data_IF_759663752732
#
_entry.id   IF_759663752732
#
_cell.length_a   1.000
_cell.length_b   1.000
_cell.length_c   1.000
_cell.angle_alpha   90.00
_cell.angle_beta   90.00
_cell.angle_gamma   90.00
#
_symmetry.space_group_name_H-M   'P 1'
#
loop_
_entity.id
_entity.type
_entity.pdbx_description
1 polymer ?
2 non-polymer ?
3 non-polymer ?
4 water ?
#
# COMPACT_ATOMS: atom_id res chain seq x y z
N UNK A 1 13.84 -9.94 -2.22
CA UNK A 1 14.62 -9.52 -3.39
C UNK A 1 13.72 -9.21 -4.58
N UNK A 2 12.75 -10.08 -4.83
CA UNK A 2 11.80 -9.89 -5.93
C UNK A 2 10.45 -9.42 -5.40
N UNK A 3 9.62 -8.90 -6.30
CA UNK A 3 8.23 -8.53 -6.01
C UNK A 3 7.31 -9.43 -6.81
N UNK A 4 5.99 -9.29 -6.58
CA UNK A 4 4.99 -10.04 -7.32
C UNK A 4 5.13 -11.54 -7.15
N UNK A 5 4.86 -12.28 -8.22
CA UNK A 5 4.83 -13.75 -8.16
C UNK A 5 6.21 -14.36 -7.97
N UNK A 6 7.25 -13.59 -8.26
CA UNK A 6 8.63 -14.00 -8.02
C UNK A 6 9.08 -13.75 -6.58
N UNK A 7 8.28 -13.01 -5.83
CA UNK A 7 8.62 -12.65 -4.46
C UNK A 7 7.45 -12.72 -3.49
N UNK A 8 6.76 -13.86 -3.47
CA UNK A 8 5.65 -14.13 -2.53
C UNK A 8 4.61 -13.01 -2.48
N UNK A 9 4.22 -12.50 -3.64
CA UNK A 9 3.23 -11.42 -3.71
C UNK A 9 3.71 -10.11 -3.15
N UNK A 10 5.03 -9.96 -3.03
CA UNK A 10 5.62 -8.74 -2.47
C UNK A 10 5.27 -7.53 -3.31
N UNK A 11 5.17 -6.38 -2.65
CA UNK A 11 4.81 -5.12 -3.30
C UNK A 11 5.90 -4.05 -3.17
N UNK A 12 6.01 -3.20 -4.19
CA UNK A 12 7.03 -2.15 -4.21
C UNK A 12 6.65 -0.96 -3.34
N UNK A 13 7.65 -0.22 -2.82
CA UNK A 13 7.33 0.97 -2.07
C UNK A 13 6.87 2.10 -2.99
N UNK A 14 6.14 3.06 -2.44
CA UNK A 14 5.73 4.28 -3.14
C UNK A 14 5.10 4.06 -4.51
N UNK A 15 4.23 3.06 -4.62
CA UNK A 15 3.51 2.76 -5.87
C UNK A 15 4.38 2.42 -7.08
N UNK A 16 5.66 2.18 -6.84
CA UNK A 16 6.54 1.67 -7.89
C UNK A 16 5.92 0.41 -8.47
N UNK A 17 6.13 0.21 -9.77
CA UNK A 17 5.55 -0.93 -10.46
C UNK A 17 6.42 -2.18 -10.36
N UNK A 18 5.78 -3.31 -10.13
CA UNK A 18 6.44 -4.61 -10.18
C UNK A 18 6.34 -5.14 -11.60
N UNK A 19 7.49 -5.24 -12.28
CA UNK A 19 7.53 -5.70 -13.67
C UNK A 19 7.11 -7.16 -13.81
N UNK A 20 6.86 -7.58 -15.05
CA UNK A 20 6.57 -8.99 -15.35
C UNK A 20 7.67 -9.92 -14.83
N UNK A 21 8.86 -9.38 -14.62
CA UNK A 21 10.01 -10.16 -14.14
C UNK A 21 10.26 -10.08 -12.64
N UNK A 22 9.36 -9.40 -11.93
CA UNK A 22 9.43 -9.31 -10.47
C UNK A 22 10.51 -8.39 -9.95
N UNK A 23 10.63 -7.21 -10.54
CA UNK A 23 11.53 -6.18 -10.03
C UNK A 23 10.79 -4.85 -9.96
N UNK A 24 11.24 -3.97 -9.06
CA UNK A 24 10.57 -2.69 -8.84
C UNK A 24 11.15 -1.55 -9.67
N UNK A 25 10.28 -0.81 -10.34
CA UNK A 25 10.68 0.38 -11.08
C UNK A 25 9.55 1.24 -11.56
N UNK A 26 9.85 2.08 -12.55
CA UNK A 26 8.90 3.03 -13.09
C UNK A 26 9.11 3.06 -14.60
N UNK A 27 8.09 3.44 -15.34
CA UNK A 27 8.17 3.39 -16.80
C UNK A 27 7.65 2.12 -17.43
N UNK A 28 7.63 2.10 -18.76
CA UNK A 28 7.04 1.02 -19.54
C UNK A 28 7.47 -0.38 -19.17
N UNK A 29 8.77 -0.57 -18.95
CA UNK A 29 9.33 -1.88 -18.63
C UNK A 29 8.78 -2.46 -17.33
N UNK A 30 8.19 -1.60 -16.50
CA UNK A 30 7.68 -2.01 -15.20
C UNK A 30 6.17 -1.83 -15.11
N UNK A 31 5.69 -0.63 -15.45
CA UNK A 31 4.26 -0.32 -15.38
C UNK A 31 3.45 -0.76 -16.60
N UNK A 32 4.14 -1.06 -17.69
CA UNK A 32 3.46 -1.40 -18.94
C UNK A 32 3.05 -2.86 -18.95
N UNK A 33 3.11 -3.47 -20.12
CA UNK A 33 2.70 -4.86 -20.28
C UNK A 33 3.40 -5.72 -19.23
N UNK A 34 2.61 -6.56 -18.57
CA UNK A 34 3.14 -7.54 -17.60
C UNK A 34 3.22 -7.06 -16.16
N UNK A 35 3.04 -5.76 -15.95
CA UNK A 35 3.02 -5.17 -14.61
C UNK A 35 2.17 -6.01 -13.66
N UNK A 36 2.72 -6.34 -12.49
CA UNK A 36 2.03 -7.20 -11.50
C UNK A 36 1.28 -6.46 -10.40
N UNK A 37 1.85 -5.34 -9.94
CA UNK A 37 1.21 -4.47 -8.97
C UNK A 37 1.88 -3.10 -8.99
N UNK A 38 1.44 -2.21 -8.10
CA UNK A 38 1.87 -0.82 -8.13
C UNK A 38 1.03 0.00 -9.10
N UNK A 39 1.63 1.06 -9.66
CA UNK A 39 0.93 1.97 -10.55
C UNK A 39 0.93 1.45 -11.99
N UNK A 40 0.44 0.23 -12.20
CA UNK A 40 0.32 -0.35 -13.54
C UNK A 40 -0.49 0.56 -14.47
N UNK A 41 0.02 0.75 -15.68
CA UNK A 41 -0.70 1.56 -16.66
C UNK A 41 -2.09 0.98 -16.98
N UNK A 42 -2.22 -0.35 -16.99
CA UNK A 42 -3.52 -0.99 -17.06
C UNK A 42 -3.90 -1.42 -15.65
N UNK A 43 -4.80 -0.65 -15.04
CA UNK A 43 -5.22 -0.84 -13.64
C UNK A 43 -5.77 -2.24 -13.43
N UNK A 44 -5.43 -2.85 -12.30
CA UNK A 44 -5.96 -4.18 -11.99
C UNK A 44 -7.47 -4.07 -11.83
N UNK A 45 -8.14 -5.21 -11.92
CA UNK A 45 -9.58 -5.27 -11.69
C UNK A 45 -9.84 -5.76 -10.27
N UNK A 46 -10.96 -5.34 -9.70
CA UNK A 46 -11.28 -5.63 -8.31
C UNK A 46 -12.79 -5.68 -8.08
N UNK A 47 -13.19 -5.92 -6.83
CA UNK A 47 -14.58 -5.87 -6.41
C UNK A 47 -15.49 -6.87 -7.10
N UNK A 48 -16.79 -6.55 -7.10
CA UNK A 48 -17.83 -7.39 -7.69
C UNK A 48 -17.51 -7.75 -9.14
N UNK A 49 -16.95 -6.79 -9.89
CA UNK A 49 -16.57 -6.99 -11.30
C UNK A 49 -15.48 -8.06 -11.50
N UNK A 50 -14.78 -8.40 -10.42
CA UNK A 50 -13.66 -9.35 -10.52
C UNK A 50 -13.64 -10.38 -9.38
N UNK A 51 -14.82 -10.92 -9.06
CA UNK A 51 -14.95 -11.98 -8.07
C UNK A 51 -14.65 -11.60 -6.62
N UNK A 52 -14.66 -10.30 -6.33
CA UNK A 52 -14.36 -9.82 -4.96
C UNK A 52 -12.88 -9.64 -4.67
N UNK A 53 -12.05 -9.69 -5.71
CA UNK A 53 -10.60 -9.52 -5.56
C UNK A 53 -10.33 -8.13 -5.04
N UNK A 54 -9.36 -8.01 -4.13
CA UNK A 54 -8.99 -6.73 -3.56
C UNK A 54 -7.78 -6.14 -4.30
N UNK A 55 -7.69 -4.81 -4.31
CA UNK A 55 -6.56 -4.14 -4.96
C UNK A 55 -5.29 -4.31 -4.15
N UNK A 56 -4.17 -4.63 -4.83
CA UNK A 56 -2.87 -4.61 -4.15
C UNK A 56 -2.43 -3.18 -3.88
N UNK A 57 -1.41 -3.00 -3.02
CA UNK A 57 -0.84 -1.68 -2.69
C UNK A 57 -1.80 -0.75 -1.92
N UNK A 58 -2.87 -1.33 -1.39
CA UNK A 58 -3.92 -0.56 -0.71
C UNK A 58 -4.54 0.50 -1.60
N UNK A 59 -4.67 0.22 -2.89
CA UNK A 59 -5.37 1.14 -3.79
C UNK A 59 -6.88 1.02 -3.56
N UNK A 60 -7.63 2.04 -3.96
CA UNK A 60 -9.09 2.00 -3.87
C UNK A 60 -9.74 1.26 -5.03
N UNK A 61 -10.73 0.43 -4.71
CA UNK A 61 -11.55 -0.23 -5.73
C UNK A 61 -12.76 0.63 -6.06
N UNK A 62 -12.75 1.26 -7.24
CA UNK A 62 -13.84 2.11 -7.68
C UNK A 62 -15.14 1.35 -7.82
N UNK A 63 -16.22 2.09 -7.98
CA UNK A 63 -17.55 1.50 -8.22
C UNK A 63 -17.61 0.62 -9.47
N UNK A 64 -16.69 0.85 -10.40
CA UNK A 64 -16.65 0.13 -11.65
C UNK A 64 -15.68 -1.05 -11.62
N UNK A 65 -15.00 -1.22 -10.48
CA UNK A 65 -14.10 -2.35 -10.25
C UNK A 65 -12.70 -2.20 -10.83
N UNK A 66 -12.18 -0.98 -10.83
CA UNK A 66 -10.81 -0.72 -11.26
C UNK A 66 -10.01 -0.12 -10.10
N UNK A 67 -8.73 -0.48 -10.00
CA UNK A 67 -7.89 -0.04 -8.89
C UNK A 67 -7.21 1.29 -9.17
N UNK A 68 -7.25 2.20 -8.20
CA UNK A 68 -6.57 3.50 -8.32
C UNK A 68 -6.76 4.40 -7.11
N UNK A 69 -6.52 5.68 -7.30
CA UNK A 69 -6.66 6.69 -6.23
C UNK A 69 -7.34 7.93 -6.76
N UNK A 70 -7.86 8.76 -5.85
CA UNK A 70 -8.58 9.98 -6.23
C UNK A 70 -10.06 9.80 -5.97
N UNK A 71 -10.82 10.88 -6.07
CA UNK A 71 -12.26 10.85 -5.82
C UNK A 71 -13.00 9.79 -6.64
N UNK A 72 -12.60 9.62 -7.90
CA UNK A 72 -13.21 8.62 -8.80
C UNK A 72 -13.09 7.18 -8.30
N UNK A 73 -12.05 6.92 -7.51
CA UNK A 73 -11.75 5.57 -7.03
C UNK A 73 -12.13 5.38 -5.56
N UNK A 74 -11.76 6.34 -4.72
CA UNK A 74 -12.02 6.24 -3.27
C UNK A 74 -13.36 6.83 -2.84
N UNK A 75 -13.95 7.67 -3.68
CA UNK A 75 -15.23 8.32 -3.37
C UNK A 75 -16.46 7.43 -3.52
N UNK A 76 -17.53 8.02 -4.07
CA UNK A 76 -18.81 7.33 -4.21
C UNK A 76 -18.70 5.98 -4.91
N UNK A 77 -19.26 4.95 -4.26
CA UNK A 77 -19.28 3.61 -4.83
C UNK A 77 -18.04 2.77 -4.59
N UNK A 78 -17.03 3.36 -3.94
CA UNK A 78 -15.80 2.64 -3.64
C UNK A 78 -16.11 1.30 -2.97
N UNK A 79 -15.53 0.23 -3.51
CA UNK A 79 -15.80 -1.15 -3.06
C UNK A 79 -14.72 -1.73 -2.15
N UNK A 80 -13.57 -1.07 -2.06
CA UNK A 80 -12.46 -1.60 -1.25
C UNK A 80 -11.28 -0.66 -1.17
N UNK A 81 -10.33 -0.98 -0.30
CA UNK A 81 -9.19 -0.12 -0.02
C UNK A 81 -9.59 1.05 0.85
N UNK A 82 -8.74 2.10 0.87
CA UNK A 82 -9.04 3.28 1.67
C UNK A 82 -10.17 4.16 1.12
N UNK A 83 -11.38 3.62 1.10
CA UNK A 83 -12.57 4.37 0.70
C UNK A 83 -12.79 5.57 1.61
N UNK A 84 -13.32 6.65 1.04
CA UNK A 84 -13.56 7.88 1.79
C UNK A 84 -14.66 7.72 2.85
N UNK A 85 -15.63 6.84 2.58
CA UNK A 85 -16.73 6.57 3.52
C UNK A 85 -16.24 5.70 4.66
N UNK A 86 -16.74 5.95 5.88
CA UNK A 86 -16.43 5.07 7.02
C UNK A 86 -16.92 3.65 6.74
N UNK A 87 -16.18 2.67 7.24
CA UNK A 87 -16.49 1.25 6.98
C UNK A 87 -16.84 0.56 8.29
N UNK A 88 -18.09 0.08 8.37
CA UNK A 88 -18.60 -0.56 9.57
C UNK A 88 -18.20 -2.03 9.66
N UNK A 89 -18.08 -2.53 10.89
CA UNK A 89 -17.62 -3.88 11.16
C UNK A 89 -17.96 -4.31 12.60
N UNK A 90 -17.70 -5.58 12.90
CA UNK A 90 -17.83 -6.11 14.24
C UNK A 90 -19.26 -6.26 14.72
N UNK A 91 -19.42 -6.30 16.04
CA UNK A 91 -20.73 -6.54 16.64
C UNK A 91 -21.75 -5.48 16.25
N UNK A 92 -21.30 -4.25 16.04
CA UNK A 92 -22.17 -3.17 15.60
C UNK A 92 -22.77 -3.41 14.21
N UNK A 93 -22.10 -4.25 13.40
CA UNK A 93 -22.55 -4.52 12.03
C UNK A 93 -22.57 -6.02 11.71
N UNK A 94 -23.23 -6.78 12.59
CA UNK A 94 -23.45 -8.22 12.40
C UNK A 94 -22.20 -9.09 12.39
N UNK A 95 -21.15 -8.65 13.08
CA UNK A 95 -19.91 -9.41 13.16
C UNK A 95 -19.09 -9.42 11.89
N UNK A 96 -19.32 -8.43 11.03
CA UNK A 96 -18.60 -8.30 9.76
C UNK A 96 -17.12 -8.06 10.03
N UNK A 97 -16.27 -8.75 9.27
CA UNK A 97 -14.82 -8.54 9.35
C UNK A 97 -14.42 -7.35 8.49
N UNK A 98 -13.25 -6.81 8.77
CA UNK A 98 -12.64 -5.80 7.93
C UNK A 98 -11.79 -6.49 6.87
N UNK A 99 -11.70 -5.90 5.66
CA UNK A 99 -10.84 -6.47 4.63
C UNK A 99 -9.37 -6.15 4.91
N UNK A 100 -8.46 -6.79 4.14
CA UNK A 100 -7.01 -6.51 4.18
C UNK A 100 -6.39 -6.42 5.58
N UNK A 101 -6.87 -7.26 6.50
CA UNK A 101 -6.38 -7.33 7.90
C UNK A 101 -6.56 -6.05 8.73
N UNK A 102 -7.38 -5.14 8.24
CA UNK A 102 -7.67 -3.90 8.95
C UNK A 102 -8.32 -4.23 10.29
N UNK A 103 -8.08 -3.41 11.30
CA UNK A 103 -8.62 -3.63 12.63
C UNK A 103 -10.04 -3.12 12.72
N UNK A 104 -10.90 -3.87 13.40
CA UNK A 104 -12.24 -3.40 13.72
C UNK A 104 -12.28 -2.83 15.14
N UNK A 105 -12.45 -1.51 15.23
CA UNK A 105 -12.36 -0.79 16.50
C UNK A 105 -13.49 -1.14 17.46
N UNK A 106 -13.33 -0.73 18.70
CA UNK A 106 -14.35 -0.87 19.73
C UNK A 106 -15.71 -0.32 19.29
N UNK A 107 -15.69 0.69 18.40
CA UNK A 107 -16.87 1.37 17.90
C UNK A 107 -17.44 0.71 16.63
N UNK A 108 -16.73 -0.28 16.08
CA UNK A 108 -17.18 -0.98 14.90
C UNK A 108 -16.89 -0.28 13.58
N UNK A 109 -15.66 0.21 13.44
CA UNK A 109 -15.18 0.81 12.19
C UNK A 109 -13.81 0.25 11.83
N UNK A 110 -13.57 0.08 10.54
CA UNK A 110 -12.29 -0.44 10.04
C UNK A 110 -11.26 0.67 9.88
N UNK A 111 -10.03 0.35 10.25
CA UNK A 111 -8.93 1.28 10.18
C UNK A 111 -7.64 0.68 10.70
N UNK A 112 -6.63 1.52 10.80
CA UNK A 112 -5.33 1.13 11.33
C UNK A 112 -4.83 2.22 12.26
N UNK A 113 -4.12 1.81 13.30
CA UNK A 113 -3.65 2.73 14.33
C UNK A 113 -4.23 2.32 15.66
N UNK A 114 -3.67 2.86 16.74
CA UNK A 114 -4.06 2.48 18.10
C UNK A 114 -5.56 2.63 18.37
N UNK A 115 -6.21 3.64 17.80
CA UNK A 115 -7.66 3.81 17.97
C UNK A 115 -8.46 2.61 17.47
N UNK A 116 -7.94 1.97 16.42
CA UNK A 116 -8.62 0.86 15.79
C UNK A 116 -8.11 -0.49 16.28
N UNK A 117 -6.79 -0.61 16.41
CA UNK A 117 -6.14 -1.87 16.73
C UNK A 117 -5.92 -2.10 18.22
N UNK A 118 -6.14 -1.05 19.01
CA UNK A 118 -5.92 -1.14 20.46
C UNK A 118 -7.10 -1.68 21.24
N UNK A 119 -7.26 -1.19 22.47
CA UNK A 119 -8.25 -1.71 23.39
C UNK A 119 -9.63 -1.79 22.75
N UNK A 120 -10.26 -2.96 22.85
CA UNK A 120 -11.61 -3.16 22.34
C UNK A 120 -11.65 -3.61 20.89
N UNK A 121 -10.48 -3.74 20.27
CA UNK A 121 -10.35 -4.19 18.88
C UNK A 121 -11.03 -5.56 18.73
N UNK A 122 -11.87 -5.70 17.70
CA UNK A 122 -12.75 -6.87 17.54
C UNK A 122 -12.20 -7.92 16.57
N UNK A 123 -11.45 -7.47 15.57
CA UNK A 123 -10.82 -8.37 14.59
C UNK A 123 -9.75 -7.63 13.79
N UNK A 124 -9.08 -8.35 12.89
CA UNK A 124 -7.97 -7.79 12.12
C UNK A 124 -6.71 -7.72 12.96
N UNK A 125 -5.78 -6.84 12.56
CA UNK A 125 -4.44 -6.78 13.16
C UNK A 125 -4.39 -6.13 14.56
N UNK A 126 -5.27 -6.57 15.46
CA UNK A 126 -5.34 -6.02 16.81
C UNK A 126 -3.98 -6.13 17.53
N UNK A 127 -3.58 -5.08 18.25
CA UNK A 127 -2.33 -5.10 19.01
C UNK A 127 -2.53 -5.64 20.43
N UNK A 128 -3.79 -5.83 20.80
CA UNK A 128 -4.16 -6.34 22.12
C UNK A 128 -3.64 -7.76 22.39
N UNK A 129 -3.43 -8.53 21.33
CA UNK A 129 -2.72 -9.82 21.39
C UNK A 129 -3.31 -10.76 22.46
N UNK A 130 -4.64 -10.86 22.47
CA UNK A 130 -5.35 -11.73 23.40
C UNK A 130 -4.99 -13.21 23.16
N UNK A 131 -4.87 -13.99 24.25
CA UNK A 131 -4.45 -15.39 24.15
C UNK A 131 -5.47 -16.32 23.47
N UNK A 132 -4.95 -17.46 23.01
CA UNK A 132 -5.75 -18.46 22.31
C UNK A 132 -5.30 -19.88 22.68
N UNK A 133 -6.13 -20.87 22.37
CA UNK A 133 -5.75 -22.27 22.48
C UNK A 133 -5.98 -22.89 23.86
N UNK A 134 -5.21 -23.93 24.15
CA UNK A 134 -5.38 -24.77 25.36
C UNK A 134 -5.39 -24.01 26.69
N UNK A 135 -4.64 -22.91 26.76
CA UNK A 135 -4.54 -22.13 27.99
C UNK A 135 -5.46 -20.93 28.00
N UNK A 136 -6.22 -20.76 26.92
CA UNK A 136 -7.21 -19.70 26.84
C UNK A 136 -8.62 -20.30 26.78
N UNK A 137 -8.77 -21.47 27.39
CA UNK A 137 -10.03 -22.20 27.39
C UNK A 137 -10.48 -22.65 26.02
N UNK A 138 -9.51 -22.92 25.15
CA UNK A 138 -9.78 -23.42 23.80
C UNK A 138 -10.29 -22.37 22.83
N UNK A 139 -10.15 -21.10 23.20
CA UNK A 139 -10.59 -20.00 22.35
C UNK A 139 -9.83 -19.94 21.04
N UNK A 140 -10.51 -19.52 19.98
CA UNK A 140 -9.89 -19.40 18.66
C UNK A 140 -9.71 -17.95 18.23
N UNK A 141 -8.72 -17.73 17.37
CA UNK A 141 -8.43 -16.41 16.82
C UNK A 141 -9.50 -15.94 15.84
N UNK A 142 -9.59 -14.63 15.67
CA UNK A 142 -10.43 -14.03 14.63
C UNK A 142 -9.71 -14.17 13.29
N UNK A 143 -10.40 -13.83 12.20
CA UNK A 143 -9.82 -13.84 10.84
C UNK A 143 -9.15 -15.15 10.44
N UNK A 144 -9.53 -16.26 11.10
CA UNK A 144 -8.92 -17.57 10.89
C UNK A 144 -7.39 -17.53 11.02
N UNK A 145 -6.89 -16.62 11.87
CA UNK A 145 -5.47 -16.54 12.17
C UNK A 145 -5.06 -17.83 12.88
N UNK A 146 -3.80 -18.21 12.72
CA UNK A 146 -3.25 -19.39 13.39
C UNK A 146 -2.97 -19.10 14.86
N UNK A 147 -3.31 -20.05 15.71
CA UNK A 147 -2.95 -20.01 17.12
C UNK A 147 -1.74 -20.89 17.32
N UNK A 148 -0.62 -20.27 17.69
CA UNK A 148 0.64 -20.99 17.88
C UNK A 148 0.58 -21.92 19.09
N UNK A 149 1.53 -22.85 19.15
CA UNK A 149 1.68 -23.75 20.29
C UNK A 149 1.87 -22.96 21.60
N UNK A 150 2.31 -21.70 21.46
CA UNK A 150 2.56 -20.82 22.58
C UNK A 150 1.31 -20.07 23.05
N UNK A 151 0.24 -20.14 22.26
CA UNK A 151 -1.03 -19.52 22.63
C UNK A 151 -1.21 -18.08 22.19
N UNK A 152 -0.57 -17.71 21.08
CA UNK A 152 -0.74 -16.37 20.47
C UNK A 152 -1.25 -16.49 19.04
N UNK A 153 -2.01 -15.48 18.59
CA UNK A 153 -2.57 -15.44 17.23
C UNK A 153 -1.64 -14.76 16.23
N UNK A 154 -1.57 -15.31 15.02
CA UNK A 154 -0.81 -14.69 13.94
C UNK A 154 -0.72 -15.52 12.66
N UNK A 155 0.14 -15.06 11.75
CA UNK A 155 0.37 -15.76 10.49
C UNK A 155 1.87 -15.86 10.25
N UNK A 156 2.34 -17.06 9.96
CA UNK A 156 3.76 -17.34 9.76
C UNK A 156 4.05 -18.75 10.21
N UNK A 157 5.27 -19.26 9.95
CA UNK A 157 5.59 -20.64 10.29
C UNK A 157 5.59 -20.89 11.81
N UNK A 158 5.88 -19.86 12.59
CA UNK A 158 5.84 -19.96 14.05
C UNK A 158 4.44 -20.12 14.62
N UNK A 159 3.43 -19.68 13.87
CA UNK A 159 2.04 -19.73 14.31
C UNK A 159 1.30 -20.90 13.67
N UNK A 160 1.46 -21.04 12.35
CA UNK A 160 0.74 -22.01 11.53
C UNK A 160 1.47 -23.35 11.37
N UNK A 161 2.77 -23.36 11.64
CA UNK A 161 3.56 -24.59 11.51
C UNK A 161 3.28 -25.60 12.61
N UNK A 162 4.33 -26.30 13.04
CA UNK A 162 4.20 -27.31 14.08
C UNK A 162 3.64 -26.72 15.37
N UNK A 163 2.72 -27.43 15.99
CA UNK A 163 2.13 -27.02 17.26
C UNK A 163 0.90 -26.13 17.14
N UNK A 164 0.60 -25.72 15.90
CA UNK A 164 -0.58 -24.91 15.62
C UNK A 164 -1.83 -25.56 16.21
N UNK A 165 -2.58 -24.79 17.01
CA UNK A 165 -3.73 -25.33 17.70
C UNK A 165 -5.07 -25.11 16.97
N UNK A 166 -5.15 -24.02 16.20
CA UNK A 166 -6.36 -23.67 15.44
C UNK A 166 -6.07 -22.60 14.38
N UNK A 167 -7.10 -22.27 13.60
CA UNK A 167 -6.95 -21.30 12.52
C UNK A 167 -6.57 -21.99 11.21
N UNK A 168 -5.92 -21.24 10.32
CA UNK A 168 -5.46 -21.76 9.04
C UNK A 168 -4.11 -22.44 9.12
N UNK A 169 -3.99 -23.39 10.04
CA UNK A 169 -2.75 -24.15 10.25
C UNK A 169 -2.28 -24.83 8.98
N UNK A 170 -0.97 -25.08 8.90
CA UNK A 170 -0.38 -25.83 7.80
C UNK A 170 -0.88 -27.28 7.80
N UNK A 171 -0.57 -28.01 6.74
CA UNK A 171 -0.93 -29.42 6.64
C UNK A 171 -0.60 -29.99 5.29
N UNK B 2 11.81 -11.49 0.78
CA UNK B 2 12.09 -10.58 1.93
C UNK B 2 11.42 -9.21 1.74
N UNK B 3 11.18 -8.53 2.85
CA UNK B 3 10.56 -7.20 2.86
C UNK B 3 11.43 -6.21 3.62
N UNK B 4 11.01 -4.94 3.61
CA UNK B 4 11.72 -3.88 4.32
C UNK B 4 13.21 -3.81 3.97
N UNK B 5 14.01 -3.45 4.97
CA UNK B 5 15.46 -3.25 4.85
C UNK B 5 16.18 -4.39 4.10
N UNK B 6 15.78 -5.62 4.39
CA UNK B 6 16.40 -6.81 3.83
C UNK B 6 15.94 -7.11 2.40
N UNK B 7 15.15 -6.22 1.81
CA UNK B 7 14.58 -6.43 0.49
C UNK B 7 14.20 -5.12 -0.18
N UNK B 8 15.16 -4.18 -0.22
CA UNK B 8 14.98 -2.90 -0.92
C UNK B 8 13.64 -2.20 -0.60
N UNK B 9 13.25 -2.25 0.67
CA UNK B 9 12.01 -1.63 1.13
C UNK B 9 10.72 -2.28 0.67
N UNK B 10 10.79 -3.53 0.19
CA UNK B 10 9.60 -4.30 -0.22
C UNK B 10 8.56 -4.26 0.89
N UNK B 11 7.28 -4.24 0.50
CA UNK B 11 6.17 -4.23 1.47
C UNK B 11 5.30 -5.46 1.29
N UNK B 12 4.70 -5.90 2.39
CA UNK B 12 3.88 -7.11 2.40
C UNK B 12 2.48 -6.86 1.85
N UNK B 13 1.85 -7.89 1.23
CA UNK B 13 0.48 -7.70 0.76
C UNK B 13 -0.56 -7.69 1.88
N UNK B 14 -1.60 -6.89 1.68
CA UNK B 14 -2.77 -6.86 2.57
C UNK B 14 -2.43 -6.46 4.01
N UNK B 15 -1.56 -5.46 4.14
CA UNK B 15 -1.16 -4.89 5.44
C UNK B 15 -0.49 -5.87 6.40
N UNK B 16 -0.05 -7.02 5.88
CA UNK B 16 0.78 -7.92 6.67
C UNK B 16 2.02 -7.17 7.11
N UNK B 17 2.54 -7.53 8.28
CA UNK B 17 3.68 -6.85 8.85
C UNK B 17 5.01 -7.44 8.42
N UNK B 18 5.97 -6.55 8.15
CA UNK B 18 7.35 -6.94 7.89
C UNK B 18 8.13 -6.94 9.20
N UNK B 19 8.47 -8.14 9.66
CA UNK B 19 9.25 -8.32 10.88
C UNK B 19 10.62 -7.65 10.80
N UNK B 20 11.33 -7.64 11.92
CA UNK B 20 12.71 -7.13 11.98
C UNK B 20 13.68 -7.93 11.10
N UNK B 21 13.28 -9.16 10.73
CA UNK B 21 14.13 -10.03 9.90
C UNK B 21 13.74 -9.98 8.43
N UNK B 22 12.76 -9.13 8.11
CA UNK B 22 12.30 -8.98 6.74
C UNK B 22 11.51 -10.18 6.24
N UNK B 23 10.52 -10.60 7.02
CA UNK B 23 9.58 -11.63 6.61
C UNK B 23 8.15 -11.17 6.84
N UNK B 24 7.25 -11.53 5.94
CA UNK B 24 5.84 -11.14 6.04
C UNK B 24 5.01 -12.08 6.91
N UNK B 25 4.26 -11.49 7.84
CA UNK B 25 3.33 -12.23 8.67
C UNK B 25 2.37 -11.37 9.48
N UNK B 26 1.80 -11.99 10.51
CA UNK B 26 0.84 -11.32 11.39
C UNK B 26 1.10 -11.76 12.82
N UNK B 27 0.79 -10.90 13.78
CA UNK B 27 1.02 -11.20 15.19
C UNK B 27 2.29 -10.56 15.71
N UNK B 28 2.53 -10.71 17.00
CA UNK B 28 3.64 -10.05 17.69
C UNK B 28 5.03 -10.14 17.05
N UNK B 29 5.36 -11.31 16.52
CA UNK B 29 6.69 -11.54 15.94
C UNK B 29 6.93 -10.74 14.65
N UNK B 30 5.86 -10.22 14.07
CA UNK B 30 5.93 -9.43 12.83
C UNK B 30 5.53 -7.99 13.08
N UNK B 31 4.35 -7.83 13.66
CA UNK B 31 3.71 -6.53 13.91
C UNK B 31 4.22 -5.84 15.19
N UNK B 32 4.79 -6.63 16.10
CA UNK B 32 5.30 -6.09 17.37
C UNK B 32 6.63 -5.38 17.24
N UNK B 33 7.46 -5.48 18.27
CA UNK B 33 8.80 -4.89 18.26
C UNK B 33 9.58 -5.29 17.00
N UNK B 34 10.21 -4.30 16.37
CA UNK B 34 11.04 -4.54 15.19
C UNK B 34 10.32 -4.37 13.88
N UNK B 35 8.99 -4.28 13.93
CA UNK B 35 8.15 -4.15 12.73
C UNK B 35 8.64 -3.00 11.86
N UNK B 36 8.88 -3.31 10.58
CA UNK B 36 9.45 -2.35 9.62
C UNK B 36 8.37 -1.63 8.82
N UNK B 37 7.34 -2.36 8.40
CA UNK B 37 6.19 -1.79 7.66
C UNK B 37 4.95 -2.69 7.75
N UNK B 38 3.85 -2.25 7.13
CA UNK B 38 2.58 -2.96 7.26
C UNK B 38 1.80 -2.44 8.46
N UNK B 39 0.97 -3.31 9.03
CA UNK B 39 0.11 -2.92 10.15
C UNK B 39 0.85 -3.02 11.48
N UNK B 40 1.95 -2.28 11.60
CA UNK B 40 2.79 -2.30 12.81
C UNK B 40 2.00 -1.83 14.03
N UNK B 41 2.13 -2.56 15.13
CA UNK B 41 1.41 -2.23 16.37
C UNK B 41 1.74 -0.83 16.87
N UNK B 42 3.01 -0.45 16.77
CA UNK B 42 3.45 0.92 17.00
C UNK B 42 3.53 1.61 15.65
N UNK B 43 2.54 2.44 15.37
CA UNK B 43 2.44 3.19 14.10
C UNK B 43 3.69 4.02 13.80
N UNK B 44 4.06 4.07 12.54
CA UNK B 44 5.21 4.87 12.09
C UNK B 44 4.89 6.35 12.14
N UNK B 45 5.91 7.18 12.34
CA UNK B 45 5.74 8.63 12.33
C UNK B 45 5.87 9.15 10.91
N UNK B 46 5.18 10.26 10.63
CA UNK B 46 5.15 10.84 9.29
C UNK B 46 4.87 12.35 9.33
N UNK B 47 4.98 12.99 8.17
CA UNK B 47 4.61 14.39 8.02
C UNK B 47 5.54 15.38 8.71
N UNK B 48 4.97 16.53 9.08
CA UNK B 48 5.73 17.60 9.73
C UNK B 48 6.46 17.13 10.99
N UNK B 49 5.82 16.25 11.75
CA UNK B 49 6.38 15.72 13.00
C UNK B 49 7.51 14.73 12.75
N UNK B 50 7.71 14.33 11.51
CA UNK B 50 8.73 13.35 11.17
C UNK B 50 9.61 13.81 10.01
N UNK B 51 9.80 15.12 9.91
CA UNK B 51 10.67 15.71 8.89
C UNK B 51 10.14 15.58 7.47
N UNK B 52 8.83 15.39 7.33
CA UNK B 52 8.21 15.23 6.02
C UNK B 52 8.19 13.80 5.51
N UNK B 53 8.64 12.86 6.33
CA UNK B 53 8.68 11.44 5.96
C UNK B 53 7.28 10.94 5.60
N UNK B 54 7.20 10.10 4.57
CA UNK B 54 5.93 9.54 4.11
C UNK B 54 5.66 8.18 4.75
N UNK B 55 4.38 7.82 4.86
CA UNK B 55 3.97 6.52 5.36
C UNK B 55 4.13 5.42 4.30
N UNK B 56 4.66 4.26 4.72
CA UNK B 56 4.67 3.06 3.87
C UNK B 56 3.26 2.50 3.66
N UNK B 57 3.14 1.53 2.75
CA UNK B 57 1.88 0.82 2.47
C UNK B 57 0.71 1.72 2.06
N UNK B 58 0.99 2.90 1.53
CA UNK B 58 -0.05 3.89 1.21
C UNK B 58 -0.97 4.24 2.38
N UNK B 59 -0.46 4.14 3.60
CA UNK B 59 -1.24 4.52 4.76
C UNK B 59 -1.38 6.05 4.78
N UNK B 60 -2.42 6.55 5.44
CA UNK B 60 -2.64 8.00 5.59
C UNK B 60 -1.81 8.57 6.74
N UNK B 61 -1.30 9.78 6.55
CA UNK B 61 -0.60 10.47 7.63
C UNK B 61 -1.56 11.42 8.34
N UNK B 62 -1.86 11.13 9.60
CA UNK B 62 -2.77 11.95 10.39
C UNK B 62 -2.18 13.33 10.66
N UNK B 63 -3.03 14.25 11.13
CA UNK B 63 -2.61 15.58 11.57
C UNK B 63 -1.58 15.54 12.70
N UNK B 64 -1.45 14.39 13.37
CA UNK B 64 -0.52 14.23 14.49
C UNK B 64 0.76 13.50 14.08
N UNK B 65 0.88 13.19 12.79
CA UNK B 65 2.07 12.55 12.26
C UNK B 65 2.19 11.07 12.61
N UNK B 66 1.05 10.38 12.62
CA UNK B 66 1.04 8.91 12.76
C UNK B 66 0.37 8.28 11.54
N UNK B 67 0.84 7.09 11.17
CA UNK B 67 0.34 6.39 9.98
C UNK B 67 -0.81 5.44 10.31
N UNK B 68 -1.87 5.48 9.51
CA UNK B 68 -2.99 4.57 9.70
C UNK B 68 -4.10 4.73 8.68
N UNK B 69 -5.26 4.18 8.99
CA UNK B 69 -6.43 4.23 8.11
C UNK B 69 -7.65 4.56 8.95
N UNK B 70 -8.70 5.03 8.29
CA UNK B 70 -9.94 5.45 8.95
C UNK B 70 -9.97 6.96 9.02
N UNK B 71 -11.09 7.52 9.48
CA UNK B 71 -11.32 8.96 9.51
C UNK B 71 -10.23 9.76 10.26
N UNK B 72 -9.75 9.21 11.37
CA UNK B 72 -8.74 9.87 12.22
C UNK B 72 -7.40 10.11 11.49
N UNK B 73 -7.13 9.31 10.48
CA UNK B 73 -5.88 9.38 9.71
C UNK B 73 -6.05 10.01 8.33
N UNK B 74 -7.10 9.60 7.62
CA UNK B 74 -7.36 10.08 6.26
C UNK B 74 -8.30 11.29 6.19
N UNK B 75 -8.99 11.59 7.28
CA UNK B 75 -9.94 12.71 7.29
C UNK B 75 -9.30 14.07 7.46
N UNK B 76 -9.93 14.93 8.25
CA UNK B 76 -9.45 16.31 8.45
C UNK B 76 -8.01 16.39 9.00
N UNK B 77 -7.19 17.22 8.37
CA UNK B 77 -5.80 17.39 8.79
C UNK B 77 -4.84 16.35 8.25
N UNK B 78 -5.34 15.41 7.45
CA UNK B 78 -4.51 14.40 6.82
C UNK B 78 -3.36 15.06 6.07
N UNK B 79 -2.14 14.58 6.32
CA UNK B 79 -0.91 15.18 5.77
C UNK B 79 -0.36 14.50 4.53
N UNK B 80 -0.77 13.24 4.33
CA UNK B 80 -0.21 12.41 3.26
C UNK B 80 -0.97 11.10 3.09
N UNK B 81 -0.59 10.33 2.08
CA UNK B 81 -1.31 9.10 1.74
C UNK B 81 -2.66 9.43 1.10
N UNK B 82 -3.56 8.43 1.00
CA UNK B 82 -4.87 8.64 0.38
C UNK B 82 -5.84 9.41 1.27
N UNK B 83 -5.54 10.70 1.49
CA UNK B 83 -6.41 11.60 2.24
C UNK B 83 -7.77 11.70 1.57
N UNK B 84 -8.81 11.86 2.38
CA UNK B 84 -10.18 11.98 1.88
C UNK B 84 -10.41 13.26 1.06
N UNK B 85 -9.61 14.29 1.34
CA UNK B 85 -9.70 15.54 0.60
C UNK B 85 -9.00 15.45 -0.75
N UNK B 86 -9.54 16.11 -1.77
CA UNK B 86 -8.86 16.17 -3.05
C UNK B 86 -7.50 16.85 -2.91
N UNK B 87 -6.51 16.33 -3.62
CA UNK B 87 -5.14 16.82 -3.53
C UNK B 87 -4.74 17.50 -4.84
N UNK B 88 -4.39 18.78 -4.74
CA UNK B 88 -4.05 19.56 -5.92
C UNK B 88 -2.57 19.45 -6.29
N UNK B 89 -2.31 19.56 -7.59
CA UNK B 89 -0.96 19.40 -8.16
C UNK B 89 -0.89 20.07 -9.53
N UNK B 90 0.31 20.07 -10.10
CA UNK B 90 0.51 20.49 -11.49
C UNK B 90 0.69 21.98 -11.66
N UNK B 91 0.52 22.44 -12.89
CA UNK B 91 0.74 23.85 -13.23
C UNK B 91 -0.33 24.77 -12.63
N UNK B 92 -1.47 24.18 -12.27
CA UNK B 92 -2.54 24.89 -11.56
C UNK B 92 -2.13 25.24 -10.13
N UNK B 93 -1.18 24.49 -9.59
CA UNK B 93 -0.70 24.68 -8.22
C UNK B 93 0.81 24.88 -8.19
N UNK B 94 1.31 25.76 -9.07
CA UNK B 94 2.73 26.15 -9.10
C UNK B 94 3.72 25.04 -9.42
N UNK B 95 3.25 24.03 -10.15
CA UNK B 95 4.09 22.90 -10.54
C UNK B 95 4.26 21.85 -9.45
N UNK B 96 3.42 21.90 -8.41
CA UNK B 96 3.51 20.97 -7.29
C UNK B 96 3.35 19.52 -7.74
N UNK B 97 4.23 18.65 -7.24
CA UNK B 97 4.21 17.22 -7.58
C UNK B 97 3.25 16.47 -6.66
N UNK B 98 2.78 15.32 -7.12
CA UNK B 98 2.00 14.42 -6.27
C UNK B 98 2.98 13.57 -5.47
N UNK B 99 2.66 13.29 -4.19
CA UNK B 99 3.53 12.43 -3.39
C UNK B 99 3.41 10.98 -3.84
N UNK B 100 4.39 10.17 -3.49
CA UNK B 100 4.38 8.71 -3.74
C UNK B 100 4.10 8.32 -5.18
N UNK B 101 4.59 9.14 -6.11
CA UNK B 101 4.47 8.88 -7.55
C UNK B 101 3.04 8.87 -8.11
N UNK B 102 2.06 9.36 -7.35
CA UNK B 102 0.71 9.47 -7.88
C UNK B 102 0.76 10.33 -9.13
N UNK B 103 -0.17 10.11 -10.05
CA UNK B 103 -0.25 10.90 -11.28
C UNK B 103 -0.96 12.21 -11.02
N UNK B 104 -0.47 13.28 -11.63
CA UNK B 104 -1.18 14.55 -11.62
C UNK B 104 -1.98 14.68 -12.91
N UNK B 105 -3.30 14.74 -12.81
CA UNK B 105 -4.17 14.74 -13.98
C UNK B 105 -4.15 16.09 -14.71
N UNK B 106 -4.74 16.09 -15.91
CA UNK B 106 -4.86 17.32 -16.70
C UNK B 106 -5.57 18.44 -15.92
N UNK B 107 -6.38 18.04 -14.94
CA UNK B 107 -7.16 18.98 -14.13
C UNK B 107 -6.44 19.48 -12.88
N UNK B 108 -5.30 18.86 -12.59
CA UNK B 108 -4.47 19.25 -11.46
C UNK B 108 -4.86 18.58 -10.16
N UNK B 109 -5.31 17.32 -10.25
CA UNK B 109 -5.58 16.51 -9.07
C UNK B 109 -4.76 15.22 -9.07
N UNK B 110 -4.33 14.81 -7.88
CA UNK B 110 -3.51 13.61 -7.68
C UNK B 110 -4.35 12.35 -7.55
N UNK B 111 -3.86 11.28 -8.18
CA UNK B 111 -4.54 9.98 -8.17
C UNK B 111 -3.81 8.94 -8.98
N UNK B 112 -4.47 7.80 -9.15
CA UNK B 112 -3.98 6.73 -10.01
C UNK B 112 -5.15 6.18 -10.81
N UNK B 113 -4.86 5.67 -12.00
CA UNK B 113 -5.89 5.21 -12.92
C UNK B 113 -5.91 6.08 -14.15
N UNK B 114 -6.51 5.57 -15.22
CA UNK B 114 -6.45 6.21 -16.55
C UNK B 114 -6.88 7.68 -16.57
N UNK B 115 -7.86 8.06 -15.75
CA UNK B 115 -8.31 9.46 -15.68
C UNK B 115 -7.21 10.38 -15.17
N UNK B 116 -6.29 9.82 -14.38
CA UNK B 116 -5.18 10.59 -13.82
C UNK B 116 -3.90 10.42 -14.60
N UNK B 117 -3.56 9.17 -14.93
CA UNK B 117 -2.29 8.83 -15.54
C UNK B 117 -2.31 8.88 -17.06
N UNK B 118 -3.51 8.89 -17.64
CA UNK B 118 -3.64 8.91 -19.09
C UNK B 118 -3.50 10.31 -19.69
N UNK B 119 -4.20 10.54 -20.80
CA UNK B 119 -4.07 11.78 -21.57
C UNK B 119 -4.10 13.02 -20.68
N UNK B 120 -3.04 13.83 -20.77
CA UNK B 120 -2.98 15.09 -20.02
C UNK B 120 -2.25 15.02 -18.70
N UNK B 121 -1.88 13.80 -18.31
CA UNK B 121 -1.05 13.56 -17.11
C UNK B 121 0.18 14.46 -17.09
N UNK B 122 0.38 15.18 -15.98
CA UNK B 122 1.41 16.24 -15.85
C UNK B 122 2.69 15.78 -15.14
N UNK B 123 2.55 14.79 -14.25
CA UNK B 123 3.68 14.20 -13.54
C UNK B 123 3.29 12.89 -12.85
N UNK B 124 4.27 12.26 -12.21
CA UNK B 124 4.08 10.96 -11.59
C UNK B 124 4.08 9.83 -12.60
N UNK B 125 3.48 8.70 -12.22
CA UNK B 125 3.48 7.47 -13.04
C UNK B 125 2.58 7.55 -14.27
N UNK B 126 2.73 8.61 -15.07
CA UNK B 126 1.97 8.79 -16.31
C UNK B 126 2.16 7.61 -17.26
N UNK B 127 1.10 7.26 -17.98
CA UNK B 127 1.13 6.15 -18.93
C UNK B 127 1.40 6.65 -20.36
N UNK B 128 1.38 7.97 -20.51
CA UNK B 128 1.58 8.63 -21.80
C UNK B 128 2.96 8.41 -22.40
N UNK B 129 3.96 8.12 -21.55
CA UNK B 129 5.29 7.70 -21.99
C UNK B 129 5.90 8.60 -23.08
N UNK B 130 5.92 9.92 -22.82
CA UNK B 130 6.52 10.87 -23.75
C UNK B 130 8.04 10.70 -23.78
N UNK B 131 8.63 10.82 -24.98
CA UNK B 131 10.09 10.66 -25.09
C UNK B 131 10.88 11.78 -24.42
N UNK B 132 12.07 11.43 -23.96
CA UNK B 132 12.98 12.37 -23.28
C UNK B 132 14.37 12.27 -23.88
N UNK B 133 15.25 13.19 -23.49
CA UNK B 133 16.66 13.08 -23.86
C UNK B 133 17.00 13.70 -25.20
N UNK B 134 18.21 13.40 -25.68
CA UNK B 134 18.77 14.06 -26.86
C UNK B 134 17.85 14.08 -28.07
N UNK B 135 17.12 12.98 -28.29
CA UNK B 135 16.20 12.86 -29.42
C UNK B 135 14.80 13.44 -29.13
N UNK B 136 14.68 14.18 -28.05
CA UNK B 136 13.41 14.80 -27.67
C UNK B 136 13.61 16.26 -27.26
N UNK B 137 14.53 16.93 -27.94
CA UNK B 137 14.89 18.32 -27.63
C UNK B 137 15.64 18.46 -26.32
N UNK B 138 15.94 17.33 -25.68
CA UNK B 138 16.58 17.32 -24.37
C UNK B 138 15.60 17.46 -23.22
N UNK B 139 14.34 17.11 -23.47
CA UNK B 139 13.34 17.12 -22.41
C UNK B 139 13.78 16.21 -21.27
N UNK B 140 13.79 16.76 -20.05
CA UNK B 140 14.06 15.99 -18.85
C UNK B 140 12.74 15.45 -18.32
N UNK B 141 12.79 14.30 -17.67
CA UNK B 141 11.61 13.71 -17.07
C UNK B 141 11.17 14.48 -15.82
N UNK B 142 9.88 14.40 -15.50
CA UNK B 142 9.37 14.90 -14.23
C UNK B 142 9.81 13.98 -13.10
N UNK B 143 9.57 14.41 -11.85
CA UNK B 143 9.88 13.62 -10.64
C UNK B 143 11.32 13.14 -10.57
N UNK B 144 12.21 13.79 -11.31
CA UNK B 144 13.61 13.36 -11.39
C UNK B 144 13.79 11.91 -11.86
N UNK B 145 12.77 11.37 -12.53
CA UNK B 145 12.87 10.07 -13.16
C UNK B 145 14.04 10.09 -14.14
N UNK B 146 14.68 8.93 -14.31
CA UNK B 146 15.82 8.82 -15.21
C UNK B 146 15.35 8.70 -16.66
N UNK B 147 16.08 9.38 -17.54
CA UNK B 147 15.85 9.26 -18.96
C UNK B 147 16.85 8.24 -19.50
N UNK B 148 16.34 7.14 -20.03
CA UNK B 148 17.18 6.05 -20.52
C UNK B 148 17.91 6.42 -21.81
N UNK B 149 18.83 5.56 -22.23
CA UNK B 149 19.55 5.72 -23.51
C UNK B 149 18.60 5.57 -24.70
N UNK B 150 17.40 5.08 -24.44
CA UNK B 150 16.40 4.85 -25.47
C UNK B 150 15.42 6.03 -25.55
N UNK B 151 15.54 6.96 -24.61
CA UNK B 151 14.73 8.16 -24.59
C UNK B 151 13.36 7.96 -24.00
N UNK B 152 13.29 7.14 -22.95
CA UNK B 152 12.06 6.94 -22.19
C UNK B 152 12.33 7.20 -20.72
N UNK B 153 11.30 7.67 -20.02
CA UNK B 153 11.39 8.00 -18.60
C UNK B 153 11.06 6.79 -17.72
N UNK B 154 11.76 6.67 -16.60
CA UNK B 154 11.42 5.64 -15.60
C UNK B 154 12.45 5.48 -14.50
N UNK B 155 12.35 4.38 -13.77
CA UNK B 155 13.28 4.04 -12.69
C UNK B 155 13.64 2.56 -12.85
N UNK B 156 14.92 2.26 -12.68
CA UNK B 156 15.42 0.90 -12.85
C UNK B 156 16.78 0.95 -13.52
N UNK B 157 17.49 -0.20 -13.52
CA UNK B 157 18.84 -0.28 -14.09
C UNK B 157 18.91 0.13 -15.56
N UNK B 158 17.84 -0.17 -16.30
CA UNK B 158 17.76 0.15 -17.72
C UNK B 158 17.51 1.62 -17.99
N UNK B 159 17.09 2.35 -16.96
CA UNK B 159 16.83 3.79 -17.07
C UNK B 159 17.92 4.62 -16.44
N UNK B 160 18.32 4.24 -15.23
CA UNK B 160 19.23 5.03 -14.40
C UNK B 160 20.69 4.59 -14.51
N UNK B 161 20.92 3.43 -15.11
CA UNK B 161 22.26 2.87 -15.23
C UNK B 161 23.01 3.40 -16.43
N UNK B 162 23.65 2.49 -17.17
CA UNK B 162 24.42 2.86 -18.36
C UNK B 162 23.52 3.58 -19.36
N UNK B 163 24.03 4.68 -19.91
CA UNK B 163 23.31 5.44 -20.93
C UNK B 163 22.23 6.37 -20.41
N UNK B 164 22.10 6.47 -19.08
CA UNK B 164 21.17 7.41 -18.46
C UNK B 164 21.51 8.83 -18.88
N UNK B 165 20.51 9.53 -19.42
CA UNK B 165 20.74 10.84 -20.03
C UNK B 165 20.51 11.99 -19.07
N UNK B 166 19.55 11.83 -18.14
CA UNK B 166 19.23 12.85 -17.16
C UNK B 166 18.38 12.24 -16.05
N UNK B 167 18.32 12.92 -14.91
CA UNK B 167 17.50 12.50 -13.78
C UNK B 167 18.31 11.92 -12.65
N UNK B 168 17.71 10.96 -11.94
CA UNK B 168 18.38 10.28 -10.83
C UNK B 168 19.35 9.23 -11.29
N UNK B 169 20.13 9.55 -12.33
CA UNK B 169 21.14 8.64 -12.87
C UNK B 169 22.06 8.16 -11.76
N UNK B 170 22.51 6.90 -11.86
CA UNK B 170 23.44 6.34 -10.90
C UNK B 170 24.80 7.04 -10.98
N UNK B 171 25.48 7.14 -9.84
CA UNK B 171 26.79 7.78 -9.76
C UNK B 171 27.52 7.48 -8.46
X LIG C 1 -13.05 5.03 -11.73
X LIG C 1 -12.94 3.88 -12.72
X LIG C 1 -13.14 2.72 -12.37
X LIG C 1 -12.60 4.23 -13.96
X LIG C 1 -12.43 3.24 -15.02
X LIG C 1 -11.00 3.33 -15.54
X LIG C 1 -10.09 2.87 -14.54
X LIG C 1 -10.83 2.49 -16.80
X LIG C 1 -9.53 2.72 -17.35
X LIG C 1 -11.91 2.85 -17.84
X LIG C 1 -11.77 1.96 -19.07
X LIG C 1 -11.94 0.59 -18.71
X LIG C 1 -13.21 2.67 -17.26
X LIG C 1 -13.41 3.57 -16.16
X LIG C 1 -13.05 4.86 -16.59
X LIG C 1 -14.07 5.56 -17.12
X LIG C 1 -15.19 5.04 -17.20
X LIG C 1 -13.80 6.79 -17.55
X LIG C 1 -14.83 7.68 -18.09
X LIG C 1 -14.15 8.67 -19.04
X LIG C 1 -13.29 9.69 -18.28
X LIG C 1 -12.31 10.21 -19.18
X LIG C 1 -11.82 11.48 -18.73
X LIG C 1 -12.55 12.60 -19.43
X LIG C 1 -12.23 13.84 -18.80
X LIG C 1 -13.00 14.90 -19.37
X LIG C 1 -14.12 15.32 -18.42
X LIG C 1 -13.58 15.97 -17.26
X LIG C 1 -14.06 15.31 -16.09
X LIG C 1 -15.36 15.95 -15.60
X LIG C 1 -15.16 16.73 -14.30
X LIG C 1 -14.41 15.89 -13.35
X LIG C 1 -13.31 16.52 -12.96
X LIG C 1 -12.85 17.52 -13.48
X LIG C 1 -12.77 15.82 -11.83
X LIG C 1 -11.58 16.42 -11.35
X LIG C 1 -11.90 17.49 -10.45
X LIG C 1 -12.68 17.06 -9.34
X LIG C 1 -13.04 18.26 -8.46
X LIG C 1 -13.88 19.15 -9.19
X LIG C 1 -11.95 15.98 -8.54
X LIG C 1 -12.78 15.53 -7.46
X LIG C 1 -11.60 14.80 -9.45
X LIG C 1 -10.85 13.82 -8.75
X LIG C 1 -10.81 15.31 -10.64
X LIG C 1 -10.60 14.20 -11.57
X LIG C 1 -9.43 14.35 -12.18
X LIG C 1 -9.21 13.19 -13.15
X LIG C 1 -8.66 15.28 -11.98
X LIG D 1 14.61 1.37 -20.66
X LIG D 1 13.68 1.93 -21.75
X LIG D 1 13.92 3.03 -22.22
X LIG D 1 12.54 1.27 -21.95
X LIG D 1 11.54 1.75 -22.92
X LIG D 1 10.18 1.87 -22.24
X LIG D 1 10.27 2.74 -21.12
X LIG D 1 9.13 2.37 -23.22
X LIG D 1 7.84 2.33 -22.60
X LIG D 1 9.10 1.47 -24.46
X LIG D 1 8.06 1.97 -25.46
X LIG D 1 8.61 2.06 -26.77
X LIG D 1 10.40 1.36 -25.06
X LIG D 1 11.46 0.88 -24.18
X LIG D 1 11.18 -0.45 -23.77
X LIG D 1 11.69 -1.46 -24.52
X LIG D 1 12.40 -1.20 -25.50
X LIG D 1 11.28 -2.71 -24.24
X LIG D 1 11.65 -3.86 -25.09
X LIG D 1 11.08 -5.16 -24.53
X LIG D 1 11.91 -6.35 -25.04
X LIG D 1 14.72 -10.48 -21.98
X LIG D 1 14.86 -9.31 -21.01
X LIG D 1 15.10 -9.78 -19.57
X LIG D 1 15.52 -8.62 -18.77
X LIG D 1 15.48 -8.90 -17.32
X LIG D 1 15.23 -9.97 -16.82
X LIG D 1 15.75 -7.68 -16.61
X LIG D 1 15.37 -7.79 -15.25
X LIG D 1 16.29 -8.58 -14.47
X LIG D 1 17.47 -7.90 -14.01
X LIG D 1 18.28 -8.86 -13.13
X LIG D 1 18.59 -10.03 -13.90
X LIG D 1 17.10 -6.62 -13.25
X LIG D 1 18.26 -5.91 -12.84
X LIG D 1 16.28 -5.71 -14.16
X LIG D 1 15.92 -4.56 -13.39
X LIG D 1 15.03 -6.43 -14.64
X LIG D 1 14.32 -5.57 -15.60
X LIG D 1 12.87 -5.56 -15.39
X LIG D 1 12.25 -4.60 -16.41
X LIG D 1 12.25 -6.16 -14.53
X LIG E 1 -4.81 9.84 14.54
X LIG E 1 -3.48 9.80 15.32
X LIG E 1 -2.47 10.30 14.86
X LIG E 1 -3.55 9.21 16.50
X LIG E 1 -2.38 9.08 17.38
X LIG E 1 -2.12 7.60 17.62
X LIG E 1 -1.69 6.98 16.42
X LIG E 1 -1.06 7.42 18.70
X LIG E 1 -0.95 6.04 19.01
X LIG E 1 -1.42 8.22 19.95
X LIG E 1 -0.32 8.07 21.00
X LIG E 1 0.95 8.41 20.44
X LIG E 1 -1.58 9.61 19.61
X LIG E 1 -2.67 9.78 18.71
X LIG E 1 -3.79 9.10 19.24
X LIG E 1 -4.63 9.91 19.91
X LIG E 1 -4.39 11.11 20.01
X LIG E 1 -5.72 9.33 20.44
X LIG E 1 -6.66 10.04 21.32
X LIG E 1 -7.94 9.23 21.41
X LIG E 1 -9.11 9.95 20.73
X LIG E 1 -9.74 10.78 21.70
X LIG E 1 -9.90 12.11 21.21
X LIG E 1 -11.36 12.50 21.18
X LIG E 1 -11.85 12.42 19.84
X LIG E 1 -13.06 13.17 19.71
X LIG E 1 -14.09 12.40 18.91
X LIG E 1 -14.89 11.57 19.77
X LIG E 1 -14.09 10.48 20.23
X LIG E 1 -14.92 9.20 20.31
X LIG E 1 -15.98 9.17 19.21
X LIG E 1 -15.35 8.90 17.92
X LIG E 1 -15.84 7.79 17.39
X LIG E 1 -16.69 7.09 17.90
X LIG E 1 -15.19 7.57 16.13
X LIG E 1 -15.66 6.40 15.50
X LIG E 1 -16.89 6.65 14.81
X LIG E 1 -16.79 7.69 13.84
X LIG E 1 -18.16 7.94 13.21
X LIG E 1 -18.92 8.80 14.07
X LIG E 1 -15.75 7.34 12.78
X LIG E 1 -15.62 8.40 11.84
X LIG E 1 -14.40 7.08 13.45
X LIG E 1 -13.43 6.66 12.48
X LIG E 1 -14.56 6.00 14.51
X LIG E 1 -13.30 5.85 15.23
X LIG E 1 -13.12 4.58 15.58
X LIG E 1 -11.80 4.44 16.33
X LIG E 1 -13.91 3.68 15.32
X LIG F 1 9.36 -13.36 12.48
X LIG F 1 10.29 -13.75 11.32
X LIG F 1 10.75 -12.87 10.59
X LIG F 1 10.62 -15.05 11.28
X LIG F 1 11.48 -15.62 10.25
X LIG F 1 10.99 -17.01 9.84
X LIG F 1 9.68 -16.93 9.27
X LIG F 1 11.93 -17.58 8.79
X LIG F 1 11.51 -18.90 8.48
X LIG F 1 13.37 -17.59 9.31
X LIG F 1 14.31 -18.11 8.23
X LIG F 1 15.51 -18.57 8.84
X LIG F 1 13.80 -16.25 9.67
X LIG F 1 12.98 -15.58 10.63
X LIG F 1 13.17 -16.13 11.93
X LIG F 1 14.33 -15.77 12.54
X LIG F 1 15.34 -15.51 11.86
X LIG F 1 14.36 -15.80 13.87
X LIG F 1 15.50 -15.30 14.64
X LIG F 1 15.13 -15.27 16.13
X LIG F 1 16.38 -15.31 17.03
X LIG F 1 12.75 -13.51 20.24
X LIG F 1 11.29 -13.38 19.79
X LIG F 1 10.32 -13.88 20.87
X LIG F 1 8.92 -13.68 20.41
X LIG F 1 7.90 -14.25 21.31
X LIG F 1 8.08 -14.68 22.42
X LIG F 1 6.66 -14.16 20.60
X LIG F 1 5.55 -14.72 21.28
X LIG F 1 5.10 -13.93 22.41
X LIG F 1 4.57 -12.63 22.07
X LIG F 1 4.09 -11.89 23.32
X LIG F 1 5.20 -11.60 24.18
X LIG F 1 3.46 -12.74 21.00
X LIG F 1 3.08 -11.42 20.60
X LIG F 1 3.94 -13.56 19.81
X LIG F 1 2.90 -13.73 18.86
X LIG F 1 4.44 -14.95 20.24
X LIG F 1 5.01 -15.66 19.08
X LIG F 1 4.41 -16.98 18.80
X LIG F 1 5.14 -17.62 17.63
X LIG F 1 3.54 -17.55 19.46
X LIG G 1 6.69 7.33 -18.50
X LIG G 1 6.00 8.57 -18.55
X LIG G 1 6.65 6.73 -17.10
X LIG G 1 5.53 7.13 -16.33
X LIG G 1 7.93 6.99 -16.34
X LIG G 1 7.68 7.94 -15.34
#
# INVERSE_FOLDING_TARGET
>A
QRCGEQGSGMECPNNLCCSQYGYCGMGGDYCGKGCQNGACWTSKRCGSQAGGKTCPNNHCCSQYGHCGFGAEYCGAGCQGGPCRADIKCGSQAGGKLCPNNLCCSQWGYCGLGSEFCGEGCQNGACSTDKPCGKDAGGRVCTNNYCCSKWGSCGIGPGYCGAGCQSGGCDG
>B
XRCGEQGSGMECPNNLCCSQYGYCGMGGDYCGKGCQNGACWTSKRCGSQAGGKTCPNNHCCSQYGHCGFGAEYCGAGCQGGPCRADIKCGSQAGGKLCPNNLCCSQWGYCGLGSEFCGEGCQNGACSTDKPCGKDAGGRVCTNNYCCSKWGSCGIGPGYCGAGCQSGGCDG
>C hetero
1 GYT CBV CBU OBW NBT CBS CBQ OBR CBO OBP CBL CBM OBN OBK CBJ OBI CAA OAB NAC CAD CAE CAF OAG CAH CAI OAJ CAK CAL OAM CAN CAO CAP NAQ CAR OAS O1 C1 O5 C5 C6 O6 C4 O4 C3 O3 C2 N2 CAX CAZ OAY
>D hetero
1 GYT CBV CBU OBW NBT CBS CBQ OBR CBO OBP CBL CBM OBN OBK CBJ OBI CAA OAB NAC CAD CAE CAF CAN CAO CAP NAQ CAR OAS O1 C1 O5 C5 C6 O6 C4 O4 C3 O3 C2 N2 CAX CAZ OAY
>E hetero
1 GYT CBV CBU OBW NBT CBS CBQ OBR CBO OBP CBL CBM OBN OBK CBJ OBI CAA OAB NAC CAD CAE CAF OAG CAH CAI OAJ CAK CAL OAM CAN CAO CAP NAQ CAR OAS O1 C1 O5 C5 C6 O6 C4 O4 C3 O3 C2 N2 CAX CAZ OAY
>F hetero
1 GYT CBV CBU OBW NBT CBS CBQ OBR CBO OBP CBL CBM OBN OBK CBJ OBI CAA OAB NAC CAD CAE CAF CAN CAO CAP NAQ CAR OAS O1 C1 O5 C5 C6 O6 C4 O4 C3 O3 C2 N2 CAX CAZ OAY
>G hetero
1 GOL C1 O1 C2 O2 C3 O3
#
